data_IF_997252942103
#
_entry.id   IF_997252942103
#
_cell.length_a   1.000
_cell.length_b   1.000
_cell.length_c   1.000
_cell.angle_alpha   90.00
_cell.angle_beta   90.00
_cell.angle_gamma   90.00
#
_symmetry.space_group_name_H-M   'P 1'
#
loop_
_entity.id
_entity.type
_entity.pdbx_description
1 polymer ?
#
# COMPACT_ATOMS: atom_id res chain seq x y z
N UNK A 1 0.33 11.89 -27.42
CA UNK A 1 1.22 11.61 -25.85
C UNK A 1 1.75 12.71 -25.78
N UNK A 2 2.02 13.54 -24.41
CA UNK A 2 3.11 14.71 -24.23
C UNK A 2 4.19 13.76 -23.26
N UNK A 3 5.57 14.04 -23.58
CA UNK A 3 6.15 13.79 -22.26
C UNK A 3 5.91 14.01 -21.44
N UNK A 4 5.68 14.85 -20.68
CA UNK A 4 4.96 15.44 -19.13
C UNK A 4 4.08 14.17 -18.97
N UNK A 5 2.94 13.84 -19.92
CA UNK A 5 2.11 13.24 -19.43
C UNK A 5 2.48 11.31 -19.02
N UNK A 6 3.73 11.29 -19.97
CA UNK A 6 4.32 10.17 -19.71
C UNK A 6 4.93 10.07 -18.45
N UNK A 7 5.96 10.95 -17.96
CA UNK A 7 6.84 11.10 -16.60
C UNK A 7 5.26 11.31 -15.93
N UNK A 8 4.49 12.20 -15.78
CA UNK A 8 3.73 12.17 -14.44
C UNK A 8 2.80 10.78 -14.36
N UNK A 9 2.33 9.81 -14.95
CA UNK A 9 1.93 8.84 -15.45
C UNK A 9 3.26 7.61 -14.74
N UNK A 10 4.21 7.63 -14.86
CA UNK A 10 5.11 7.17 -14.10
C UNK A 10 5.44 7.18 -12.49
N UNK A 11 5.43 8.33 -12.06
CA UNK A 11 5.45 9.16 -10.48
C UNK A 11 4.16 8.79 -10.12
N UNK A 12 4.13 7.86 -9.74
CA UNK A 12 3.16 7.14 -8.61
C UNK A 12 2.87 8.02 -7.55
N UNK A 13 1.88 8.92 -6.77
CA UNK A 13 1.98 9.96 -5.74
C UNK A 13 2.50 8.53 -4.09
N UNK A 14 2.84 9.25 -3.17
CA UNK A 14 2.62 8.54 -2.08
C UNK A 14 1.35 8.91 -1.11
N UNK A 15 1.32 8.12 -0.67
CA UNK A 15 0.41 7.46 0.17
C UNK A 15 0.87 8.53 1.92
N UNK A 16 -0.20 9.31 2.47
CA UNK A 16 0.08 10.35 3.15
C UNK A 16 0.45 9.70 4.28
N UNK A 17 0.23 8.34 4.91
CA UNK A 17 1.10 8.17 6.06
C UNK A 17 2.46 7.51 5.93
N UNK A 18 3.04 7.61 4.38
CA UNK A 18 4.00 7.18 4.31
C UNK A 18 5.41 8.43 4.55
N UNK A 19 5.19 9.36 4.33
CA UNK A 19 5.82 10.29 4.35
C UNK A 19 6.60 10.62 5.95
N UNK A 20 5.83 9.94 7.31
CA UNK A 20 6.94 10.11 8.34
C UNK A 20 7.71 9.11 8.69
N UNK A 21 7.21 8.08 7.58
CA UNK A 21 8.44 6.83 7.88
C UNK A 21 9.62 6.99 6.50
N UNK A 22 8.76 7.56 5.59
CA UNK A 22 10.49 8.30 4.66
C UNK A 22 11.06 9.38 5.23
N UNK A 23 10.41 10.28 6.03
CA UNK A 23 11.52 11.06 6.64
C UNK A 23 12.25 10.49 7.86
N UNK A 24 12.01 10.06 8.54
CA UNK A 24 12.59 9.12 9.43
C UNK A 24 13.72 7.78 9.07
N UNK A 25 13.72 7.50 7.52
CA UNK A 25 14.75 6.87 6.87
C UNK A 25 15.39 7.82 5.93
N UNK A 26 15.08 8.98 5.84
CA UNK A 26 16.08 9.68 4.98
C UNK A 26 16.95 10.22 6.24
N UNK A 27 16.34 10.90 7.22
CA UNK A 27 17.24 11.17 8.68
C UNK A 27 18.43 10.07 8.66
N UNK A 28 17.69 8.98 9.12
CA UNK A 28 19.05 8.25 9.42
C UNK A 28 19.65 7.78 8.23
N UNK A 29 19.94 7.80 7.04
CA UNK A 29 20.41 7.72 5.84
C UNK A 29 21.81 9.06 6.22
N UNK A 30 21.49 9.87 6.48
CA UNK A 30 21.96 10.95 6.45
C UNK A 30 23.36 11.04 7.98
N UNK A 31 22.09 11.03 8.63
CA UNK A 31 23.04 10.78 10.34
C UNK A 31 24.28 9.98 9.78
N UNK A 32 23.90 7.87 9.78
CA UNK A 32 24.40 7.19 9.24
C UNK A 32 25.99 7.58 8.20
N UNK A 33 25.20 8.35 6.94
CA UNK A 33 25.86 8.56 5.89
C UNK A 33 27.02 9.65 6.30
N UNK A 34 27.00 10.47 7.55
CA UNK A 34 28.36 11.32 7.95
C UNK A 34 29.08 10.51 8.58
N UNK A 35 28.93 9.03 9.11
CA UNK A 35 30.25 8.19 9.52
C UNK A 35 30.85 7.09 8.09
N UNK A 36 30.02 6.96 7.97
CA UNK A 36 30.60 5.86 6.61
C UNK A 36 30.12 6.09 5.34
N UNK A 37 30.55 6.13 4.12
CA UNK A 37 29.95 5.91 2.78
C UNK A 37 29.68 4.66 2.37
N UNK A 38 29.83 3.56 3.02
CA UNK A 38 29.15 2.55 2.98
C UNK A 38 27.79 2.10 3.60
N UNK A 39 27.54 2.89 4.30
CA UNK A 39 26.28 3.11 5.11
C UNK A 39 25.24 3.52 4.75
N UNK A 40 25.73 4.94 4.13
CA UNK A 40 25.39 6.34 3.55
C UNK A 40 24.32 5.26 2.14
N UNK A 41 25.25 4.51 1.39
CA UNK A 41 24.72 3.75 0.12
C UNK A 41 23.51 2.36 0.38
N UNK A 42 23.79 1.84 1.34
CA UNK A 42 22.64 1.16 1.86
C UNK A 42 21.38 1.79 2.57
N UNK A 43 21.35 2.57 3.48
CA UNK A 43 20.19 3.34 4.39
C UNK A 43 19.83 4.58 3.00
N UNK A 44 20.58 4.76 1.84
CA UNK A 44 19.86 5.45 0.79
C UNK A 44 18.91 4.15 -0.42
N UNK A 45 19.51 2.91 -0.43
CA UNK A 45 19.11 1.93 -1.15
C UNK A 45 17.31 1.66 -0.26
N UNK A 46 17.44 1.72 1.31
CA UNK A 46 16.42 0.92 2.08
C UNK A 46 15.36 2.41 2.03
N UNK A 47 15.63 3.70 1.95
CA UNK A 47 15.00 4.93 1.68
C UNK A 47 14.48 4.83 0.52
N UNK A 48 15.20 4.65 -0.58
CA UNK A 48 14.90 4.54 -2.12
C UNK A 48 13.10 3.34 -2.33
N UNK A 49 13.67 2.32 -1.32
CA UNK A 49 12.57 1.01 -1.28
C UNK A 49 11.49 1.31 -0.18
N UNK A 50 11.76 2.53 0.84
CA UNK A 50 10.75 3.08 1.90
C UNK A 50 9.47 3.86 0.74
N UNK A 51 10.30 4.65 0.19
CA UNK A 51 9.63 5.33 -1.03
C UNK A 51 8.91 4.59 -1.57
N UNK A 52 9.34 3.67 -2.25
CA UNK A 52 8.35 2.78 -3.48
C UNK A 52 7.04 2.03 -2.66
N UNK A 53 7.90 1.27 -1.49
CA UNK A 53 6.77 0.78 -0.39
C UNK A 53 5.57 1.68 -0.48
N UNK A 54 5.65 2.94 -0.09
CA UNK A 54 3.94 3.84 -0.09
C UNK A 54 3.66 4.39 -0.89
N UNK A 55 4.36 3.75 -2.23
CA UNK A 55 3.25 4.24 -3.88
C UNK A 55 2.16 3.75 -3.39
N UNK A 56 1.21 4.96 -3.75
CA UNK A 56 -0.69 4.73 -3.42
C UNK A 56 -0.83 5.16 -5.59
N UNK A 57 -0.87 4.44 -6.49
CA UNK A 57 -1.57 4.07 -7.77
C UNK A 57 -2.81 4.59 -7.57
N UNK A 58 -2.89 5.53 -8.33
CA UNK A 58 -4.47 5.67 -8.37
C UNK A 58 -5.32 3.90 -9.03
N UNK A 59 -6.07 3.44 -8.40
CA UNK A 59 -6.88 2.35 -8.72
C UNK A 59 -8.42 2.57 -9.08
N UNK A 60 -8.56 1.78 -10.33
CA UNK A 60 -10.11 1.94 -10.53
C UNK A 60 -11.11 0.79 -10.54
N UNK A 61 -11.88 0.69 -9.50
CA UNK A 61 -13.01 0.23 -9.31
C UNK A 61 -14.34 0.08 -10.32
N UNK A 62 -14.84 -0.97 -10.68
CA UNK A 62 -16.09 -1.21 -11.32
C UNK A 62 -17.38 -0.52 -10.09
N UNK A 63 -18.13 -0.06 -10.30
CA UNK A 63 -19.24 0.42 -9.57
C UNK A 63 -20.75 -0.30 -9.95
N UNK A 64 -21.33 -1.02 -9.32
CA UNK A 64 -22.59 -1.88 -9.93
C UNK A 64 -22.93 -2.49 -8.62
N UNK A 65 -24.56 -2.72 -8.35
CA UNK A 65 -24.86 -2.88 -7.25
C UNK A 65 -25.38 -4.10 -6.91
N UNK A 66 -24.62 -5.40 -7.98
CA UNK A 66 -24.61 -6.48 -7.94
C UNK A 66 -23.01 -6.80 -7.87
N UNK A 67 -21.93 -6.07 -7.44
CA UNK A 67 -20.77 -6.60 -7.55
C UNK A 67 -20.14 -6.46 -5.73
N UNK A 68 -19.83 -7.66 -5.54
CA UNK A 68 -18.58 -7.30 -4.41
C UNK A 68 -17.22 -7.63 -5.10
N UNK A 69 -16.30 -6.42 -4.89
CA UNK A 69 -14.90 -6.10 -5.62
C UNK A 69 -14.04 -6.99 -4.45
N UNK A 70 -13.26 -7.41 -4.80
CA UNK A 70 -12.02 -7.98 -3.90
C UNK A 70 -11.22 -6.59 -3.42
N UNK A 71 -10.95 -6.76 -2.02
CA UNK A 71 -10.49 -5.50 -0.85
C UNK A 71 -8.90 -5.58 -1.28
N UNK A 72 -8.70 -6.46 -2.15
CA UNK A 72 -6.74 -6.72 -2.42
C UNK A 72 -6.90 -7.94 -3.12
N UNK A 73 -5.76 -7.66 -3.76
CA UNK A 73 -4.96 -8.83 -4.73
C UNK A 73 -4.51 -9.91 -3.60
N UNK A 74 -4.81 -11.30 -3.81
CA UNK A 74 -4.35 -12.27 -2.84
C UNK A 74 -5.05 -13.79 -3.52
N UNK A 75 -5.25 -14.31 -3.15
CA UNK A 75 -5.66 -15.66 -3.14
C UNK A 75 -6.89 -15.97 -2.53
N UNK A 76 -7.76 -16.98 -2.36
CA UNK A 76 -8.97 -17.05 -2.01
C UNK A 76 -8.61 -18.44 -1.47
N UNK A 77 -8.67 -18.10 0.19
CA UNK A 77 -8.39 -18.86 1.21
C UNK A 77 -9.43 -20.09 1.64
N UNK A 78 -10.45 -19.34 1.57
CA UNK A 78 -11.91 -19.79 2.36
C UNK A 78 -12.86 -19.28 1.85
N UNK A 79 -14.07 -20.17 1.60
CA UNK A 79 -15.37 -19.16 1.10
C UNK A 79 -16.26 -20.17 1.63
N UNK A 80 -17.63 -19.46 2.49
CA UNK A 80 -18.30 -20.43 3.94
C UNK A 80 -19.36 -19.21 4.18
N UNK A 81 -19.99 -19.55 4.91
CA UNK A 81 -20.52 -18.97 6.09
C UNK A 81 -19.96 -18.53 6.90
N UNK A 82 -20.20 -17.18 7.80
CA UNK A 82 -19.56 -16.59 9.06
C UNK A 82 -20.39 -15.94 9.59
N UNK A 83 -20.32 -15.70 11.09
CA UNK A 83 -21.14 -14.01 11.10
C UNK A 83 -20.11 -12.99 11.23
N UNK A 84 -20.15 -11.87 11.10
CA UNK A 84 -19.27 -11.04 10.65
C UNK A 84 -18.69 -10.63 12.51
N UNK A 85 -17.71 -9.97 12.07
CA UNK A 85 -17.18 -9.30 13.44
C UNK A 85 -17.93 -8.18 14.10
N UNK A 86 -18.08 -7.94 15.18
CA UNK A 86 -18.98 -6.84 15.82
C UNK A 86 -18.58 -5.31 15.73
N UNK A 87 -17.41 -5.20 14.93
CA UNK A 87 -16.45 -4.06 14.79
C UNK A 87 -17.20 -3.41 13.52
N UNK A 88 -17.58 -4.41 12.86
CA UNK A 88 -18.02 -4.21 11.74
C UNK A 88 -19.80 -3.53 11.85
N UNK A 89 -20.28 -3.64 12.54
CA UNK A 89 -21.91 -3.31 12.68
C UNK A 89 -22.68 -4.03 11.50
N UNK A 90 -22.56 -5.30 11.14
CA UNK A 90 -22.98 -6.15 10.24
C UNK A 90 -24.57 -7.22 10.68
N UNK A 91 -24.60 -6.93 11.90
CA UNK A 91 -25.43 -8.10 13.00
C UNK A 91 -24.60 -9.22 13.03
N UNK A 92 -25.76 -10.10 13.48
CA UNK A 92 -24.99 -11.09 14.17
C UNK A 92 -25.40 -12.67 13.69
N UNK A 93 -26.15 -12.20 12.21
CA UNK A 93 -26.60 -13.42 11.18
C UNK A 93 -25.57 -13.84 10.43
N UNK A 94 -25.59 -15.17 9.79
CA UNK A 94 -24.27 -15.77 9.00
C UNK A 94 -24.84 -15.27 7.38
N UNK A 95 -23.27 -15.03 7.04
CA UNK A 95 -22.86 -14.34 5.97
C UNK A 95 -22.06 -14.99 5.17
N UNK A 96 -21.61 -15.17 4.02
CA UNK A 96 -21.00 -15.89 3.03
C UNK A 96 -19.71 -14.87 3.26
N UNK A 97 -18.59 -15.33 3.43
CA UNK A 97 -17.39 -14.68 3.86
C UNK A 97 -16.40 -15.41 3.19
N UNK A 98 -15.32 -14.67 2.07
CA UNK A 98 -14.47 -14.88 1.16
C UNK A 98 -13.35 -14.85 1.86
N UNK A 99 -12.74 -15.40 2.10
CA UNK A 99 -11.59 -14.55 2.63
C UNK A 99 -10.27 -14.74 1.71
N UNK A 100 -9.49 -13.46 1.30
CA UNK A 100 -8.31 -13.29 0.71
C UNK A 100 -7.41 -13.17 1.67
N UNK A 101 -6.20 -13.97 1.04
CA UNK A 101 -4.63 -13.50 1.48
C UNK A 101 -3.70 -13.14 0.18
#
# INVERSE_FOLDING_TARGET
MDLVDTIKKTFVPIHREGYPFIAAFAAVTLFLGYFSSILFWICLILTAWCVYFFRDPERVTPVDDRLVVSPADGIITAVGPAVPPRELGLGGGEMTRISVF
#
